data_IF_294386904469
#
_entry.id   IF_294386904469
#
_cell.length_a   1.000
_cell.length_b   1.000
_cell.length_c   1.000
_cell.angle_alpha   90.00
_cell.angle_beta   90.00
_cell.angle_gamma   90.00
#
_symmetry.space_group_name_H-M   'P 1'
#
loop_
_entity.id
_entity.type
_entity.pdbx_description
1 polymer ?
#
# COMPACT_ATOMS: atom_id res chain seq x y z
N UNK A 1 4.51 15.42 30.30
CA UNK A 1 3.19 16.11 30.76
C UNK A 1 2.15 14.82 30.26
N UNK A 2 1.40 15.33 31.23
CA UNK A 2 0.16 14.00 31.38
C UNK A 2 -0.77 14.68 30.29
N UNK A 3 -1.08 13.67 28.90
CA UNK A 3 -2.11 14.03 28.22
C UNK A 3 -3.02 14.07 28.22
N UNK A 4 -4.56 14.87 27.90
CA UNK A 4 -5.64 14.75 28.19
C UNK A 4 -6.55 15.11 27.27
N UNK A 5 -7.86 13.58 27.14
CA UNK A 5 -8.58 13.82 25.86
C UNK A 5 -10.05 13.43 26.24
N UNK A 6 -10.45 15.14 25.30
CA UNK A 6 -11.72 14.85 25.50
C UNK A 6 -12.73 14.05 25.09
N UNK A 7 -13.86 13.62 26.03
CA UNK A 7 -14.74 12.72 25.44
C UNK A 7 -15.12 12.45 24.22
N UNK A 8 -15.07 13.49 23.15
CA UNK A 8 -15.38 13.49 21.51
C UNK A 8 -14.24 12.53 21.45
N UNK A 9 -12.88 12.95 21.85
CA UNK A 9 -11.62 11.78 20.92
C UNK A 9 -11.80 10.41 21.58
N UNK A 10 -11.98 10.47 23.14
CA UNK A 10 -12.09 8.97 23.56
C UNK A 10 -13.13 8.19 23.07
N UNK A 11 -14.35 8.92 22.65
CA UNK A 11 -15.31 8.24 21.40
C UNK A 11 -14.57 7.56 20.13
N UNK A 12 -13.96 8.68 19.52
CA UNK A 12 -13.78 7.96 18.46
C UNK A 12 -12.07 7.51 17.93
N UNK A 13 -11.40 7.17 19.50
CA UNK A 13 -10.45 6.11 19.66
C UNK A 13 -11.25 5.16 19.58
N UNK A 14 -12.17 4.67 20.78
CA UNK A 14 -12.74 3.43 21.43
C UNK A 14 -13.93 2.88 20.33
N UNK A 15 -14.05 3.63 19.03
CA UNK A 15 -15.17 3.47 18.04
C UNK A 15 -16.59 3.36 19.27
N UNK A 16 -17.18 4.18 20.12
CA UNK A 16 -17.99 4.61 20.55
C UNK A 16 -19.18 5.65 20.15
N UNK A 17 -20.34 5.92 20.38
CA UNK A 17 -21.19 7.12 20.43
C UNK A 17 -20.61 8.01 21.49
N UNK A 18 -20.86 9.39 21.60
CA UNK A 18 -19.95 10.37 22.38
C UNK A 18 -20.79 10.48 23.80
N UNK A 19 -21.94 10.33 23.73
CA UNK A 19 -23.02 9.84 24.78
C UNK A 19 -22.35 8.64 25.51
N UNK A 20 -22.14 7.62 24.91
CA UNK A 20 -21.85 6.23 25.57
C UNK A 20 -20.06 6.79 26.24
N UNK A 21 -19.02 7.87 25.78
CA UNK A 21 -18.26 7.54 25.98
C UNK A 21 -18.39 8.80 27.25
N UNK A 22 -19.11 9.80 27.26
CA UNK A 22 -19.49 10.76 28.59
C UNK A 22 -19.99 9.87 29.84
N UNK A 23 -20.79 8.76 29.43
CA UNK A 23 -21.68 7.93 30.49
C UNK A 23 -20.09 7.04 30.47
N UNK A 24 -19.12 6.41 30.44
CA UNK A 24 -18.07 5.65 30.71
C UNK A 24 -17.31 6.65 31.82
N UNK A 25 -16.94 7.86 31.00
CA UNK A 25 -16.18 9.16 31.79
C UNK A 25 -16.74 9.02 33.15
N UNK A 26 -17.84 9.68 33.44
CA UNK A 26 -18.92 9.91 34.53
C UNK A 26 -18.35 8.75 35.40
N UNK A 27 -18.92 7.36 35.48
CA UNK A 27 -19.22 6.06 35.91
C UNK A 27 -17.75 6.19 36.26
N UNK A 28 -16.20 6.27 35.58
CA UNK A 28 -15.17 6.14 36.25
C UNK A 28 -15.14 7.28 37.45
N UNK A 29 -15.23 8.23 36.68
CA UNK A 29 -15.11 9.61 37.99
C UNK A 29 -16.14 9.63 39.06
N UNK A 30 -17.31 9.22 39.20
CA UNK A 30 -18.64 9.47 40.21
C UNK A 30 -18.42 8.11 40.91
N UNK A 31 -18.08 6.80 40.33
CA UNK A 31 -18.59 5.38 40.79
C UNK A 31 -17.32 4.52 40.59
N UNK A 32 -16.57 4.91 40.34
CA UNK A 32 -15.02 4.56 40.55
C UNK A 32 -15.53 2.90 39.61
N UNK A 33 -15.88 2.98 39.14
CA UNK A 33 -16.22 2.13 37.68
C UNK A 33 -15.48 1.61 36.99
N UNK A 34 -14.55 0.62 36.96
CA UNK A 34 -13.60 0.21 35.12
C UNK A 34 -14.87 0.40 34.23
N UNK A 35 -13.55 0.55 33.42
CA UNK A 35 -14.12 0.72 31.77
C UNK A 35 -13.65 -0.58 31.10
N UNK A 36 -14.35 -1.48 30.82
CA UNK A 36 -14.01 -2.75 30.26
C UNK A 36 -12.77 -3.25 30.68
N UNK A 37 -12.59 -2.88 32.30
CA UNK A 37 -11.85 -4.00 32.94
C UNK A 37 -10.80 -2.84 33.51
N UNK A 38 -10.47 -1.93 32.72
CA UNK A 38 -9.35 -0.62 33.18
C UNK A 38 -9.88 0.38 33.98
N UNK A 39 -8.92 0.80 34.76
CA UNK A 39 -9.42 1.83 35.33
C UNK A 39 -8.83 3.39 34.72
N UNK A 40 -10.12 4.30 34.60
CA UNK A 40 -9.80 5.69 33.76
C UNK A 40 -9.30 6.70 34.42
N UNK A 41 -8.41 7.57 34.35
CA UNK A 41 -7.59 8.69 35.11
C UNK A 41 -8.76 9.51 34.48
N UNK A 42 -9.95 10.13 35.21
CA UNK A 42 -10.94 11.24 34.56
C UNK A 42 -10.75 12.85 35.65
N UNK A 43 -11.03 13.89 34.55
CA UNK A 43 -11.33 15.03 35.31
C UNK A 43 -12.12 15.93 34.51
N UNK A 44 -12.69 16.41 35.59
CA UNK A 44 -13.42 17.81 34.58
C UNK A 44 -12.88 19.08 34.86
N UNK A 45 -12.71 18.97 32.87
CA UNK A 45 -12.47 20.36 32.65
C UNK A 45 -13.35 22.10 32.20
N UNK A 46 -12.82 23.24 32.47
CA UNK A 46 -13.42 24.13 32.07
C UNK A 46 -14.05 23.69 30.53
N UNK A 47 -15.59 23.63 29.77
CA UNK A 47 -15.05 23.95 28.35
C UNK A 47 -16.65 23.81 27.81
N UNK A 48 -16.60 24.48 26.28
CA UNK A 48 -17.73 24.13 26.19
C UNK A 48 -18.50 22.98 25.54
N UNK A 49 -19.98 22.84 25.75
CA UNK A 49 -20.78 21.59 25.38
C UNK A 49 -20.82 20.44 26.64
N UNK A 50 -21.28 21.40 27.53
CA UNK A 50 -21.85 20.29 28.75
C UNK A 50 -22.59 21.26 30.25
N UNK A 51 -23.65 20.43 30.54
CA UNK A 51 -24.61 21.06 31.57
C UNK A 51 -23.52 22.06 32.83
N UNK A 52 -23.65 23.28 33.00
CA UNK A 52 -22.91 23.96 33.90
C UNK A 52 -21.24 24.30 33.11
N UNK A 53 -21.13 24.29 31.97
CA UNK A 53 -19.78 24.54 30.88
C UNK A 53 -18.61 23.49 31.70
N UNK A 54 -18.37 22.45 31.84
CA UNK A 54 -17.70 21.26 32.39
C UNK A 54 -17.56 20.31 31.08
N UNK A 55 -16.70 19.70 30.88
CA UNK A 55 -16.42 18.69 30.05
C UNK A 55 -15.82 17.50 30.33
N UNK A 56 -16.04 16.20 30.45
CA UNK A 56 -14.66 15.47 30.97
C UNK A 56 -13.66 15.01 29.65
N UNK A 57 -12.80 14.93 30.38
CA UNK A 57 -11.85 14.73 30.23
C UNK A 57 -10.59 13.36 30.82
N UNK A 58 -10.16 12.36 30.07
CA UNK A 58 -9.11 11.45 30.51
C UNK A 58 -7.97 11.14 30.23
N UNK A 59 -7.39 10.76 30.80
CA UNK A 59 -5.47 11.00 30.64
C UNK A 59 -5.17 9.99 29.97
N UNK A 60 -4.28 9.77 28.77
CA UNK A 60 -4.19 9.00 27.49
C UNK A 60 -3.75 7.91 28.51
N UNK A 61 -2.53 7.46 29.39
CA UNK A 61 -1.99 7.12 30.13
C UNK A 61 -2.98 6.18 30.72
N UNK A 62 -4.27 6.09 31.25
CA UNK A 62 -4.86 5.27 31.90
C UNK A 62 -5.36 4.60 31.03
N UNK A 63 -5.60 5.04 29.65
CA UNK A 63 -6.26 4.12 28.72
C UNK A 63 -5.46 2.75 28.31
N UNK A 64 -6.45 1.71 28.16
CA UNK A 64 -5.85 0.57 27.50
C UNK A 64 -4.84 0.47 26.51
N UNK A 65 -3.58 -0.27 26.08
CA UNK A 65 -2.52 -0.32 25.79
C UNK A 65 -2.99 -0.28 23.91
N UNK A 66 -3.94 -0.85 24.01
CA UNK A 66 -4.52 -0.80 22.08
C UNK A 66 -5.01 0.61 21.90
N UNK A 67 -5.68 1.66 22.81
CA UNK A 67 -5.99 2.78 22.40
C UNK A 67 -5.24 3.87 22.51
N UNK A 68 -4.17 3.98 23.35
CA UNK A 68 -2.87 4.25 23.49
C UNK A 68 -1.74 4.55 22.13
N UNK A 69 -2.03 3.40 21.44
CA UNK A 69 -1.32 2.74 20.45
C UNK A 69 -2.00 3.29 19.24
N UNK A 70 -3.20 3.15 19.20
CA UNK A 70 -4.01 3.86 18.45
C UNK A 70 -4.04 5.41 18.42
N UNK A 71 -3.88 5.66 19.29
CA UNK A 71 -3.64 7.34 19.21
C UNK A 71 -2.47 7.89 18.60
N UNK A 72 -1.17 6.93 19.68
CA UNK A 72 0.34 7.26 18.66
C UNK A 72 0.01 6.97 16.68
N UNK A 73 -0.52 5.94 16.85
CA UNK A 73 -1.21 6.23 15.15
C UNK A 73 -1.20 6.93 14.52
N UNK A 74 -2.44 8.09 15.10
CA UNK A 74 -3.05 8.97 14.46
C UNK A 74 -2.10 10.32 13.98
N UNK A 75 -1.41 10.59 15.32
CA UNK A 75 -0.02 11.21 15.49
C UNK A 75 0.94 11.05 14.55
N UNK A 76 1.52 9.96 14.28
CA UNK A 76 2.65 9.20 13.41
C UNK A 76 2.27 10.04 12.17
N UNK A 77 3.11 11.22 11.13
CA UNK A 77 3.12 11.92 10.51
C UNK A 77 3.22 10.43 9.14
N UNK A 78 1.88 9.73 8.87
CA UNK A 78 1.88 9.35 7.26
C UNK A 78 2.66 10.30 6.56
N UNK A 79 3.68 10.21 6.21
CA UNK A 79 4.76 10.62 4.97
C UNK A 79 3.57 10.06 3.98
N UNK A 80 3.00 10.14 3.12
CA UNK A 80 2.22 10.25 2.46
C UNK A 80 3.38 10.10 1.44
N UNK A 81 4.48 9.12 0.49
CA UNK A 81 5.31 8.87 0.13
C UNK A 81 4.42 9.60 -1.27
N UNK A 82 4.88 10.91 -2.04
CA UNK A 82 4.41 11.23 -2.95
C UNK A 82 4.70 10.53 -4.46
N UNK A 83 2.81 9.68 -4.63
CA UNK A 83 3.38 8.89 -5.92
C UNK A 83 4.46 9.64 -7.05
N UNK A 84 5.38 8.72 -7.26
CA UNK A 84 6.12 9.22 -8.31
C UNK A 84 6.00 8.73 -9.64
N UNK A 85 4.59 8.50 -9.70
CA UNK A 85 3.87 9.19 -11.45
C UNK A 85 2.22 9.71 -11.33
N UNK A 86 2.88 10.88 -10.67
CA UNK A 86 2.07 11.85 -11.01
C UNK A 86 2.61 12.82 -12.38
N UNK A 87 2.07 12.47 -13.43
CA UNK A 87 2.04 13.56 -14.83
C UNK A 87 2.04 14.62 -14.23
N UNK A 88 1.65 15.07 -13.19
CA UNK A 88 0.84 16.61 -13.03
C UNK A 88 2.26 17.08 -12.15
N UNK A 89 3.18 16.65 -11.10
CA UNK A 89 3.86 16.94 -10.82
C UNK A 89 5.51 17.13 -11.82
N UNK A 90 5.30 16.48 -13.28
CA UNK A 90 6.19 17.25 -14.18
C UNK A 90 6.05 18.49 -14.33
N UNK A 91 4.69 18.90 -14.85
CA UNK A 91 4.62 20.06 -15.49
C UNK A 91 4.82 21.34 -14.57
N UNK A 92 4.06 21.15 -13.33
CA UNK A 92 4.34 22.16 -12.41
C UNK A 92 6.27 22.38 -11.89
N UNK A 93 7.06 21.51 -11.75
CA UNK A 93 8.50 21.43 -11.66
C UNK A 93 8.99 21.87 -12.72
N UNK A 94 8.79 21.45 -14.23
CA UNK A 94 9.26 22.29 -15.21
C UNK A 94 8.93 23.72 -15.40
N UNK A 95 7.60 24.07 -14.91
CA UNK A 95 6.98 25.55 -14.58
C UNK A 95 7.78 26.19 -14.17
N UNK A 96 8.48 25.89 -12.77
CA UNK A 96 9.03 25.75 -11.48
C UNK A 96 11.16 26.09 -12.12
N UNK A 97 11.54 25.27 -12.63
CA UNK A 97 12.33 25.22 -13.78
C UNK A 97 12.57 26.82 -14.34
N UNK A 98 11.83 26.71 -14.61
CA UNK A 98 11.98 27.82 -15.96
C UNK A 98 11.64 29.41 -16.07
N UNK A 99 11.26 29.33 -14.41
CA UNK A 99 10.83 31.13 -13.94
C UNK A 99 11.76 31.32 -12.73
N UNK A 100 12.01 30.28 -12.72
CA UNK A 100 13.28 29.97 -11.31
C UNK A 100 14.47 31.37 -11.12
N UNK A 101 14.85 31.50 -12.97
CA UNK A 101 15.70 32.67 -12.77
C UNK A 101 15.41 34.13 -12.34
N UNK A 102 13.82 34.09 -13.07
CA UNK A 102 13.00 35.56 -12.49
C UNK A 102 12.82 35.66 -11.36
N UNK A 103 12.27 34.55 -10.65
CA UNK A 103 12.26 34.75 -9.13
C UNK A 103 13.67 35.09 -8.14
N UNK A 104 14.63 34.76 -8.63
CA UNK A 104 16.03 35.20 -8.15
C UNK A 104 15.98 37.10 -7.67
N UNK A 105 15.01 37.81 -8.62
CA UNK A 105 14.95 39.13 -8.15
C UNK A 105 13.96 39.40 -7.42
N UNK A 106 13.71 40.63 -7.00
CA UNK A 106 12.49 41.27 -6.11
C UNK A 106 11.69 41.49 -6.74
N UNK A 107 10.55 41.28 -6.51
CA UNK A 107 9.46 41.91 -7.38
C UNK A 107 8.94 43.33 -8.38
N UNK A 108 8.84 43.15 -9.53
CA UNK A 108 8.49 44.63 -9.72
C UNK A 108 10.06 45.70 -10.07
N UNK A 109 11.06 44.17 -10.31
CA UNK A 109 12.81 44.76 -10.23
C UNK A 109 12.97 44.77 -12.11
N UNK A 110 13.33 45.62 -12.55
CA UNK A 110 13.94 45.96 -13.62
C UNK A 110 15.16 44.65 -14.35
N UNK A 111 15.64 44.11 -13.20
CA UNK A 111 16.33 42.71 -13.63
C UNK A 111 15.53 41.94 -13.62
N UNK A 112 14.36 41.65 -13.03
CA UNK A 112 13.23 40.57 -13.23
C UNK A 112 12.32 40.89 -14.56
N UNK A 113 12.28 41.76 -14.78
CA UNK A 113 12.00 42.12 -16.52
C UNK A 113 12.59 42.11 -17.53
N UNK A 114 13.83 41.87 -17.10
CA UNK A 114 14.83 41.17 -18.35
C UNK A 114 14.89 39.83 -18.02
N UNK A 115 15.02 39.34 -17.08
CA UNK A 115 14.79 37.57 -16.93
C UNK A 115 13.52 37.05 -17.64
N UNK A 116 12.42 37.74 -17.75
CA UNK A 116 11.13 37.40 -18.14
C UNK A 116 11.37 37.60 -19.85
N UNK A 117 12.25 38.35 -20.69
CA UNK A 117 12.09 38.94 -21.83
C UNK A 117 13.16 37.84 -22.20
N UNK A 118 14.23 37.84 -21.22
CA UNK A 118 15.29 36.43 -21.85
C UNK A 118 14.33 34.75 -21.93
N UNK A 119 13.67 34.75 -21.03
CA UNK A 119 12.62 33.45 -20.92
C UNK A 119 11.59 33.61 -21.94
N UNK A 120 11.49 34.39 -22.75
CA UNK A 120 10.35 34.68 -23.89
C UNK A 120 11.00 34.54 -25.34
N UNK A 121 12.40 34.75 -25.01
CA UNK A 121 13.42 34.97 -26.01
C UNK A 121 13.77 33.11 -26.90
N UNK A 122 13.32 32.34 -25.54
CA UNK A 122 14.39 31.08 -25.98
C UNK A 122 13.17 30.11 -26.37
N UNK A 123 13.24 29.19 -27.49
CA UNK A 123 12.46 28.11 -27.08
C UNK A 123 12.69 26.90 -26.79
N UNK A 124 12.16 26.53 -25.80
CA UNK A 124 12.54 25.66 -25.19
C UNK A 124 11.78 24.01 -25.42
N UNK A 125 12.42 22.78 -24.74
CA UNK A 125 11.97 21.27 -24.52
C UNK A 125 10.46 21.39 -23.75
N UNK A 126 9.07 21.47 -24.39
CA UNK A 126 8.15 21.02 -23.49
C UNK A 126 7.61 19.74 -22.39
N UNK A 127 7.21 19.24 -21.35
CA UNK A 127 6.90 18.14 -20.83
C UNK A 127 7.02 17.01 -21.84
N UNK A 128 6.33 17.00 -22.74
CA UNK A 128 5.99 16.21 -23.85
C UNK A 128 7.13 15.69 -24.99
N UNK A 129 8.21 16.46 -24.76
CA UNK A 129 9.87 16.43 -25.90
C UNK A 129 9.40 17.47 -27.01
N UNK A 130 8.16 18.09 -27.18
CA UNK A 130 8.34 19.04 -28.47
C UNK A 130 9.03 20.39 -28.11
N UNK A 131 9.39 21.18 -29.03
CA UNK A 131 9.52 22.86 -28.80
C UNK A 131 8.35 23.49 -28.60
N UNK A 132 8.48 24.25 -27.46
CA UNK A 132 7.80 25.46 -26.95
C UNK A 132 7.80 26.83 -26.80
N UNK A 133 7.21 27.81 -27.22
CA UNK A 133 7.85 29.34 -27.04
C UNK A 133 7.01 29.94 -25.92
N UNK A 134 7.47 30.57 -25.14
CA UNK A 134 6.44 30.71 -23.65
C UNK A 134 6.32 32.18 -24.15
N UNK A 135 5.56 32.84 -23.80
CA UNK A 135 5.09 34.14 -24.14
C UNK A 135 5.85 35.09 -22.79
N UNK A 136 6.30 36.14 -22.84
CA UNK A 136 5.69 37.21 -21.29
C UNK A 136 4.94 36.99 -20.77
N UNK A 137 4.04 37.49 -21.21
CA UNK A 137 2.38 37.15 -20.74
C UNK A 137 2.59 35.95 -20.02
N UNK A 138 2.41 35.14 -20.65
CA UNK A 138 2.88 33.48 -19.73
C UNK A 138 3.31 32.98 -18.84
N UNK A 139 5.19 33.91 -18.98
CA UNK A 139 6.26 34.04 -18.01
C UNK A 139 5.22 34.84 -16.52
N UNK A 140 4.64 36.01 -16.85
CA UNK A 140 4.26 36.22 -15.97
C UNK A 140 2.62 35.74 -14.68
N UNK A 141 2.09 35.18 -15.72
CA UNK A 141 1.23 34.71 -15.02
C UNK A 141 1.24 33.28 -13.99
N UNK A 142 2.53 32.82 -15.24
CA UNK A 142 3.67 31.54 -13.41
C UNK A 142 3.68 32.05 -12.63
N UNK A 143 4.66 33.35 -12.67
CA UNK A 143 5.29 34.16 -11.21
C UNK A 143 4.25 34.67 -10.49
N UNK A 144 3.19 35.06 -10.97
CA UNK A 144 2.01 35.36 -9.98
C UNK A 144 1.22 34.27 -9.38
N UNK A 145 1.07 33.53 -10.23
CA UNK A 145 0.53 32.38 -9.46
C UNK A 145 1.41 31.27 -8.31
N UNK A 146 2.20 31.39 -8.79
CA UNK A 146 3.69 31.03 -8.05
C UNK A 146 3.73 31.68 -6.70
N UNK A 147 3.69 32.68 -6.55
CA UNK A 147 3.36 34.07 -5.50
C UNK A 147 2.11 33.67 -4.79
N UNK A 148 1.11 33.76 -5.23
CA UNK A 148 0.10 33.20 -4.55
C UNK A 148 -0.29 31.90 -4.05
N UNK A 149 0.01 31.10 -4.34
CA UNK A 149 -0.46 29.60 -4.44
C UNK A 149 1.16 28.48 -4.03
N UNK A 150 2.34 29.01 -4.13
CA UNK A 150 3.72 28.35 -4.20
C UNK A 150 3.74 27.26 -5.37
N UNK A 151 4.14 25.98 -5.37
CA UNK A 151 4.44 25.27 -6.74
C UNK A 151 3.37 24.98 -7.03
N UNK A 152 1.81 24.61 -5.89
CA UNK A 152 0.10 24.63 -5.96
C UNK A 152 -0.11 25.23 -7.21
N UNK A 153 0.08 26.47 -7.23
CA UNK A 153 -0.29 27.46 -8.38
C UNK A 153 0.27 27.08 -9.54
N UNK A 154 1.41 26.47 -9.95
CA UNK A 154 2.22 26.15 -10.98
C UNK A 154 1.22 24.55 -11.65
N UNK A 155 0.93 24.03 -11.28
CA UNK A 155 0.01 22.63 -11.52
C UNK A 155 -0.95 22.69 -12.20
N UNK A 156 -1.28 21.45 -12.60
CA UNK A 156 -2.35 21.90 -14.01
C UNK A 156 -4.01 22.30 -13.19
N UNK A 157 -4.73 22.62 -13.15
CA UNK A 157 -5.98 22.98 -12.65
C UNK A 157 -6.81 21.57 -12.92
N UNK A 158 -7.38 21.14 -12.28
CA UNK A 158 -8.29 20.24 -12.49
C UNK A 158 -9.80 20.68 -13.22
N UNK A 159 -9.69 19.78 -14.32
CA UNK A 159 -10.76 20.71 -14.83
C UNK A 159 -11.99 20.68 -14.65
N UNK A 160 -12.84 21.74 -14.42
CA UNK A 160 -13.90 22.11 -13.59
C UNK A 160 -15.36 20.92 -14.10
N UNK A 161 -15.44 20.17 -14.72
CA UNK A 161 -16.38 19.01 -15.24
C UNK A 161 -15.24 17.44 -14.63
N UNK A 162 -14.54 18.04 -14.18
CA UNK A 162 -13.98 16.29 -13.75
C UNK A 162 -14.58 16.27 -12.27
N UNK A 163 -15.56 14.68 -12.98
CA UNK A 163 -16.67 14.38 -11.93
C UNK A 163 -17.94 14.22 -12.58
N UNK A 164 -18.13 15.24 -13.74
CA UNK A 164 -19.39 14.57 -14.56
C UNK A 164 -19.91 14.20 -15.54
N UNK A 165 -20.07 12.81 -14.94
CA UNK A 165 -20.75 12.02 -16.23
C UNK A 165 -21.68 12.64 -17.30
N UNK A 166 -21.36 13.14 -18.37
CA UNK A 166 -22.49 13.36 -19.35
C UNK A 166 -22.93 11.99 -19.91
N UNK A 167 -22.12 11.01 -19.94
CA UNK A 167 -23.01 10.10 -20.89
C UNK A 167 -22.41 8.68 -19.81
N UNK A 168 -23.42 7.74 -19.84
CA UNK A 168 -23.53 6.37 -19.21
C UNK A 168 -22.71 5.50 -19.32
N UNK A 169 -22.86 4.73 -20.86
CA UNK A 169 -21.84 3.70 -21.35
C UNK A 169 -20.66 4.98 -22.55
N UNK A 170 -21.46 5.12 -23.75
CA UNK A 170 -21.04 6.02 -24.67
C UNK A 170 -21.73 6.73 -25.52
N UNK A 171 -21.07 8.16 -25.76
CA UNK A 171 -22.38 9.07 -26.77
C UNK A 171 -22.51 8.42 -27.88
N UNK A 172 -22.03 7.01 -28.31
CA UNK A 172 -22.55 6.72 -29.82
C UNK A 172 -23.88 5.89 -29.28
N UNK A 173 -23.60 5.07 -27.82
CA UNK A 173 -25.07 4.43 -27.69
C UNK A 173 -26.23 5.14 -26.92
N UNK A 174 -25.78 6.13 -26.10
CA UNK A 174 -26.27 6.73 -25.36
C UNK A 174 -27.26 7.41 -26.27
N UNK A 175 -27.01 8.26 -27.39
CA UNK A 175 -27.49 8.65 -28.62
C UNK A 175 -28.43 8.16 -29.38
N UNK A 176 -28.01 6.73 -29.59
CA UNK A 176 -28.27 5.71 -30.41
C UNK A 176 -29.68 5.15 -29.97
N UNK A 177 -29.97 4.94 -28.72
CA UNK A 177 -30.79 4.20 -27.79
C UNK A 177 -31.94 5.00 -27.79
N UNK A 178 -33.36 5.10 -27.39
CA UNK A 178 -34.25 5.85 -27.44
C UNK A 178 -35.04 5.07 -26.00
N UNK A 179 -34.01 5.43 -24.92
CA UNK A 179 -33.93 5.29 -24.19
C UNK A 179 -34.35 6.41 -22.88
N UNK A 180 -34.54 6.14 -21.61
CA UNK A 180 -34.62 7.16 -20.84
C UNK A 180 -33.38 6.40 -19.69
N UNK A 181 -33.24 7.40 -18.67
CA UNK A 181 -31.83 7.83 -18.43
C UNK A 181 -31.49 6.78 -17.59
N UNK A 182 -33.46 6.02 -16.86
CA UNK A 182 -33.06 5.27 -15.80
C UNK A 182 -32.82 3.58 -15.82
N UNK A 183 -33.10 3.57 -17.27
CA UNK A 183 -33.35 2.73 -18.30
C UNK A 183 -31.80 2.16 -18.92
N UNK A 184 -30.95 3.13 -18.75
CA UNK A 184 -29.17 3.17 -18.95
C UNK A 184 -29.04 3.18 -18.40
N UNK A 185 -29.10 3.76 -17.27
CA UNK A 185 -28.22 3.23 -16.02
C UNK A 185 -28.31 1.83 -15.28
N UNK A 186 -29.56 1.79 -15.63
CA UNK A 186 -29.78 0.01 -15.07
C UNK A 186 -29.35 -0.85 -15.98
N UNK A 187 -28.76 -0.88 -17.56
CA UNK A 187 -27.79 -1.50 -18.20
C UNK A 187 -26.75 -1.45 -17.96
N UNK A 188 -26.26 -0.11 -17.86
CA UNK A 188 -24.77 0.04 -17.47
C UNK A 188 -24.49 -0.56 -16.22
N UNK A 189 -25.50 -0.56 -14.92
CA UNK A 189 -24.57 -1.46 -13.94
C UNK A 189 -24.51 -2.98 -14.26
N UNK A 190 -26.07 -3.55 -14.98
CA UNK A 190 -26.06 -4.66 -15.35
C UNK A 190 -24.28 -5.18 -16.63
N UNK A 191 -23.95 -4.22 -17.59
CA UNK A 191 -22.50 -4.41 -17.85
C UNK A 191 -21.64 -4.28 -17.07
N UNK A 192 -21.69 -3.36 -16.02
CA UNK A 192 -20.80 -3.49 -14.82
C UNK A 192 -20.62 -4.48 -14.49
N UNK A 193 -21.16 -5.21 -13.68
CA UNK A 193 -21.50 -6.51 -12.94
C UNK A 193 -21.11 -7.81 -13.99
N UNK A 194 -21.22 -7.59 -15.28
CA UNK A 194 -20.81 -8.59 -16.13
C UNK A 194 -19.03 -8.64 -16.31
N UNK A 195 -18.63 -7.24 -16.98
CA UNK A 195 -16.93 -6.92 -17.25
C UNK A 195 -16.53 -7.34 -15.40
N UNK A 196 -16.81 -7.07 -14.43
CA UNK A 196 -15.95 -7.42 -13.19
C UNK A 196 -16.63 -8.57 -13.28
N UNK A 197 -17.49 -9.71 -13.26
CA UNK A 197 -17.52 -11.06 -13.23
C UNK A 197 -15.88 -11.47 -14.71
N UNK A 198 -15.76 -10.79 -15.48
CA UNK A 198 -15.04 -11.18 -16.53
C UNK A 198 -13.40 -11.12 -15.66
N UNK A 199 -13.11 -10.03 -14.93
CA UNK A 199 -12.31 -9.70 -14.65
C UNK A 199 -11.70 -10.63 -13.32
N UNK A 200 -12.82 -11.31 -12.17
CA UNK A 200 -12.73 -11.88 -11.86
C UNK A 200 -12.40 -13.32 -11.69
N UNK A 201 -12.58 -13.62 -13.35
CA UNK A 201 -12.38 -14.89 -14.28
C UNK A 201 -11.35 -14.58 -14.63
N UNK A 202 -10.57 -13.77 -14.68
CA UNK A 202 -9.24 -13.44 -15.46
C UNK A 202 -8.76 -13.05 -16.70
N UNK A 203 -9.76 -12.98 -17.46
CA UNK A 203 -10.20 -13.26 -18.66
C UNK A 203 -9.31 -12.03 -19.25
N UNK A 204 -8.28 -12.27 -20.50
CA UNK A 204 -7.53 -11.54 -21.41
C UNK A 204 -8.63 -10.06 -21.92
N UNK A 205 -7.43 -8.81 -21.81
CA UNK A 205 -8.15 -7.53 -21.76
C UNK A 205 -8.62 -7.35 -23.05
N UNK A 206 -8.08 -8.06 -24.08
CA UNK A 206 -9.04 -8.07 -25.44
C UNK A 206 -10.46 -9.10 -25.68
N UNK A 207 -10.39 -10.19 -25.12
CA UNK A 207 -11.71 -10.85 -24.81
C UNK A 207 -13.04 -9.99 -24.17
N UNK A 208 -12.18 -9.16 -23.41
CA UNK A 208 -13.10 -8.38 -22.33
C UNK A 208 -14.04 -7.15 -23.34
N UNK A 209 -12.94 -6.70 -24.42
CA UNK A 209 -13.78 -5.83 -25.06
C UNK A 209 -15.07 -6.02 -26.06
N UNK A 210 -14.18 -7.84 -26.48
CA UNK A 210 -14.90 -8.18 -27.33
C UNK A 210 -16.65 -8.93 -26.66
N UNK A 211 -16.50 -9.41 -25.70
CA UNK A 211 -17.50 -10.16 -24.29
C UNK A 211 -18.39 -8.82 -23.80
N UNK A 212 -17.84 -7.64 -23.58
CA UNK A 212 -18.70 -6.13 -23.15
C UNK A 212 -19.30 -5.75 -24.40
N UNK A 213 -19.03 -5.59 -25.42
CA UNK A 213 -19.58 -5.53 -26.56
C UNK A 213 -20.64 -5.94 -27.09
N UNK A 214 -20.70 -7.71 -27.11
CA UNK A 214 -21.51 -8.31 -27.11
C UNK A 214 -22.61 -8.49 -26.13
N UNK A 215 -22.06 -7.95 -24.90
CA UNK A 215 -23.28 -8.48 -23.39
C UNK A 215 -24.06 -7.14 -23.88
N UNK A 216 -23.61 -5.75 -24.11
CA UNK A 216 -23.97 -4.67 -24.24
C UNK A 216 -24.95 -4.50 -25.71
N UNK A 217 -24.84 -5.06 -26.69
CA UNK A 217 -25.49 -5.75 -27.32
C UNK A 217 -27.24 -6.78 -27.26
N UNK A 218 -26.99 -7.50 -26.46
CA UNK A 218 -27.39 -8.20 -25.70
C UNK A 218 -28.60 -7.83 -24.68
N UNK A 219 -28.10 -6.74 -24.25
CA UNK A 219 -29.04 -6.01 -22.80
C UNK A 219 -30.02 -4.88 -23.70
N UNK A 220 -28.96 -4.15 -24.80
CA UNK A 220 -30.06 -3.44 -25.40
C UNK A 220 -31.29 -4.31 -26.48
N UNK A 221 -30.87 -5.48 -26.90
CA UNK A 221 -31.72 -6.09 -27.68
C UNK A 221 -32.85 -6.73 -27.33
N UNK A 222 -32.58 -6.97 -26.07
CA UNK A 222 -33.37 -7.51 -24.83
C UNK A 222 -34.96 -6.09 -24.70
N UNK A 223 -34.69 -5.15 -25.26
CA UNK A 223 -35.68 -3.96 -24.62
C UNK A 223 -35.96 -3.06 -26.00
N UNK A 224 -35.27 -3.67 -27.09
CA UNK A 224 -34.88 -2.50 -28.53
C UNK A 224 -35.19 -3.66 -29.74
N UNK A 225 -36.03 -4.16 -30.30
CA UNK A 225 -36.14 -4.81 -31.71
C UNK A 225 -35.33 -4.27 -32.89
N UNK A 226 -35.16 -3.56 -33.27
CA UNK A 226 -34.00 -2.83 -33.80
C UNK A 226 -32.21 -2.63 -33.40
N UNK A 227 -32.20 -3.17 -32.11
CA UNK A 227 -30.72 -3.36 -31.74
C UNK A 227 -30.21 -3.83 -33.18
N UNK A 228 -30.31 -4.95 -33.13
CA UNK A 228 -29.56 -5.99 -34.74
C UNK A 228 -29.04 -5.49 -35.71
N UNK A 229 -29.96 -4.14 -36.03
CA UNK A 229 -29.92 -3.70 -37.17
C UNK A 229 -28.21 -2.25 -37.00
N UNK A 230 -28.38 -1.91 -35.59
CA UNK A 230 -27.16 -0.57 -35.30
C UNK A 230 -25.88 -1.30 -35.60
N UNK A 231 -25.06 -0.30 -35.88
CA UNK A 231 -23.71 -0.48 -35.98
C UNK A 231 -22.91 -1.30 -35.19
N UNK A 232 -21.90 -2.18 -34.99
CA UNK A 232 -21.20 -2.74 -34.25
C UNK A 232 -20.47 -1.46 -33.36
N UNK A 233 -20.29 -0.75 -33.87
CA UNK A 233 -19.34 0.84 -33.12
C UNK A 233 -20.27 1.15 -32.15
N UNK A 234 -21.55 1.41 -32.51
CA UNK A 234 -22.42 1.28 -30.96
C UNK A 234 -22.18 0.95 -30.31
N UNK A 235 -21.95 -0.50 -30.11
CA UNK A 235 -21.50 -1.25 -29.11
C UNK A 235 -20.52 -1.48 -28.21
N UNK A 236 -19.06 -0.56 -28.67
CA UNK A 236 -18.14 -0.45 -28.39
C UNK A 236 -18.42 0.23 -27.62
N UNK A 237 -17.40 -0.49 -26.01
CA UNK A 237 -17.73 -0.44 -24.50
C UNK A 237 -16.23 0.34 -24.17
N UNK A 238 -16.39 1.60 -23.72
CA UNK A 238 -15.11 2.53 -23.87
C UNK A 238 -14.04 1.85 -22.41
N UNK A 239 -12.85 1.89 -23.27
CA UNK A 239 -11.46 1.35 -21.79
C UNK A 239 -11.75 1.57 -20.79
N UNK A 240 -12.04 3.14 -20.57
CA UNK A 240 -12.16 3.67 -19.08
C UNK A 240 -13.36 3.10 -18.17
N UNK A 241 -14.67 2.58 -18.84
CA UNK A 241 -15.54 1.43 -18.04
C UNK A 241 -15.03 0.31 -17.82
N UNK A 242 -14.16 -0.36 -18.52
CA UNK A 242 -13.74 -2.06 -18.44
C UNK A 242 -12.59 -1.37 -17.94
N UNK A 243 -11.48 -0.46 -17.41
CA UNK A 243 -10.40 -0.72 -16.45
C UNK A 243 -11.22 -0.24 -14.99
N UNK A 244 -11.69 0.78 -14.86
CA UNK A 244 -12.96 0.81 -13.47
C UNK A 244 -12.96 -0.71 -12.81
N UNK A 245 -12.88 -1.56 -13.40
CA UNK A 245 -13.33 -2.74 -12.69
C UNK A 245 -12.16 -3.62 -12.65
N UNK A 246 -11.20 -3.25 -12.96
CA UNK A 246 -9.96 -3.87 -13.32
C UNK A 246 -9.59 -4.76 -11.68
N UNK A 247 -9.52 -3.57 -10.53
CA UNK A 247 -9.14 -4.00 -9.36
C UNK A 247 -9.69 -5.33 -9.02
N UNK A 248 -10.72 -6.05 -9.30
CA UNK A 248 -11.45 -6.97 -9.61
C UNK A 248 -10.89 -8.50 -10.10
N UNK A 249 -10.00 -8.24 -10.64
CA UNK A 249 -8.80 -9.32 -11.07
C UNK A 249 -7.85 -9.69 -9.81
N UNK A 250 -7.50 -8.98 -9.07
CA UNK A 250 -7.09 -9.49 -7.75
C UNK A 250 -7.30 -11.13 -7.21
N UNK A 251 -9.12 -10.86 -7.25
CA UNK A 251 -9.60 -12.47 -7.48
C UNK A 251 -9.41 -13.29 -7.93
N UNK A 252 -9.10 -13.27 -9.13
CA UNK A 252 -8.45 -14.06 -10.15
C UNK A 252 -7.45 -14.62 -9.98
N UNK A 253 -6.39 -13.46 -9.65
CA UNK A 253 -4.85 -13.81 -9.12
C UNK A 253 -5.16 -14.69 -7.62
N UNK A 254 -5.64 -14.26 -6.71
CA UNK A 254 -5.99 -14.90 -5.34
C UNK A 254 -6.16 -16.83 -5.92
N UNK A 255 -7.03 -16.52 -6.64
CA UNK A 255 -7.83 -18.52 -7.11
C UNK A 255 -6.98 -18.85 -7.64
N UNK A 256 -6.05 -18.44 -8.75
CA UNK A 256 -5.66 -18.71 -9.82
C UNK A 256 -4.17 -19.07 -9.59
N UNK A 257 -3.73 -17.85 -9.12
CA UNK A 257 -2.33 -18.01 -8.74
C UNK A 257 -1.53 -17.13 -7.21
N UNK A 258 -1.56 -18.13 -6.31
CA UNK A 258 -1.62 -17.80 -5.25
C UNK A 258 0.17 -16.88 -5.00
N UNK A 259 0.68 -17.47 -5.76
CA UNK A 259 2.16 -17.21 -5.37
C UNK A 259 2.29 -15.59 -5.68
N UNK A 260 1.94 -15.27 -6.98
CA UNK A 260 1.75 -13.74 -7.56
C UNK A 260 1.06 -13.04 -6.38
N UNK A 261 -0.23 -13.63 -5.97
CA UNK A 261 -1.24 -12.54 -4.90
C UNK A 261 0.24 -12.48 -3.97
N UNK A 262 -0.14 -13.58 -3.21
CA UNK A 262 0.89 -13.11 -1.75
C UNK A 262 2.37 -12.38 -1.75
N UNK A 263 2.87 -12.39 -3.22
CA UNK A 263 3.93 -11.75 -3.55
C UNK A 263 3.81 -10.20 -3.53
N UNK A 264 2.15 -9.54 -4.39
CA UNK A 264 1.89 -8.33 -4.93
C UNK A 264 1.15 -8.19 -3.62
N UNK A 265 1.35 -8.29 -2.14
CA UNK A 265 0.90 -7.39 -1.37
C UNK A 265 2.55 -6.80 -0.34
N UNK A 266 1.73 -5.75 0.09
CA UNK A 266 2.85 -4.89 0.62
C UNK A 266 3.82 -5.74 1.91
N UNK A 267 5.26 -6.27 1.67
CA UNK A 267 5.99 -6.92 2.56
C UNK A 267 5.69 -6.31 3.72
N UNK A 268 5.63 -6.76 4.64
CA UNK A 268 5.94 -6.54 6.32
C UNK A 268 7.42 -6.60 6.51
N UNK A 269 8.13 -6.16 6.79
CA UNK A 269 9.40 -6.02 6.98
C UNK A 269 8.97 -6.62 8.58
N UNK A 270 9.85 -7.51 8.73
CA UNK A 270 9.68 -8.11 10.15
C UNK A 270 10.82 -7.60 10.83
N UNK A 271 11.39 -6.92 11.33
CA UNK A 271 12.55 -6.35 11.85
C UNK A 271 13.05 -7.62 13.52
N UNK A 272 14.05 -8.12 13.44
CA UNK A 272 14.78 -8.71 14.16
C UNK A 272 15.52 -8.06 15.24
N UNK A 273 15.96 -6.52 15.15
CA UNK A 273 16.23 -5.85 16.48
C UNK A 273 15.43 -5.89 18.08
N UNK A 274 16.50 -6.01 18.77
CA UNK A 274 16.19 -6.63 20.30
C UNK A 274 15.86 -7.52 20.61
N UNK A 275 15.80 -8.99 19.54
CA UNK A 275 15.77 -10.35 20.24
C UNK A 275 16.94 -10.84 20.29
N UNK A 276 16.75 -11.52 21.32
CA UNK A 276 18.30 -12.39 22.07
C UNK A 276 18.02 -13.76 21.06
N UNK A 277 19.29 -14.68 20.91
CA UNK A 277 20.12 -15.45 20.54
C UNK A 277 18.26 -16.49 20.88
N UNK A 278 18.06 -17.34 20.41
CA UNK A 278 17.20 -18.75 20.73
C UNK A 278 15.66 -18.05 21.19
N UNK A 279 15.58 -16.93 21.40
CA UNK A 279 14.67 -16.25 21.63
C UNK A 279 13.06 -16.49 20.83
N UNK A 280 13.58 -16.50 19.58
CA UNK A 280 12.62 -17.62 18.97
C UNK A 280 13.30 -18.24 17.14
N UNK A 281 12.44 -19.65 18.02
CA UNK A 281 12.79 -20.87 16.66
C UNK A 281 11.91 -20.68 15.66
N UNK A 282 12.09 -20.68 14.47
CA UNK A 282 11.48 -21.02 13.21
C UNK A 282 11.36 -22.66 12.93
N UNK A 283 10.57 -23.74 12.70
CA UNK A 283 10.66 -24.94 12.69
C UNK A 283 10.06 -24.99 11.24
N UNK A 284 10.83 -25.66 10.48
CA UNK A 284 9.78 -25.98 8.90
C UNK A 284 10.11 -27.62 8.75
N UNK A 285 9.70 -28.09 7.87
CA UNK A 285 9.90 -29.53 7.26
C UNK A 285 9.39 -29.30 6.05
N UNK A 286 10.81 -29.77 5.04
CA UNK A 286 11.52 -29.29 3.73
C UNK A 286 11.29 -30.62 3.03
N UNK A 287 10.69 -30.88 1.82
CA UNK A 287 11.36 -32.34 0.84
C UNK A 287 12.27 -31.67 0.53
N UNK A 288 12.90 -32.65 0.15
CA UNK A 288 14.92 -32.31 -0.09
C UNK A 288 14.32 -32.98 -1.75
N UNK A 289 15.00 -32.25 -2.88
CA UNK A 289 14.78 -32.90 -4.24
C UNK A 289 16.13 -33.48 -4.62
N UNK A 290 16.35 -34.32 -3.94
CA UNK A 290 17.38 -35.12 -4.14
C UNK A 290 17.04 -36.94 -3.41
N UNK A 291 16.73 -37.28 -4.27
CA UNK A 291 16.13 -38.91 -4.21
C UNK A 291 17.18 -39.47 -3.63
N UNK A 292 17.42 -40.84 -2.86
CA UNK A 292 17.73 -41.51 -2.14
C UNK A 292 17.54 -42.83 -1.77
N UNK A 293 18.26 -44.15 -2.70
CA UNK A 293 17.97 -45.30 -2.20
C UNK A 293 17.70 -45.75 -0.39
N UNK A 294 16.41 -46.28 -0.21
CA UNK A 294 16.77 -46.73 0.92
C UNK A 294 17.67 -48.28 1.23
N UNK A 295 17.84 -48.76 1.89
CA UNK A 295 18.64 -50.70 2.08
C UNK A 295 17.45 -51.57 1.57
N UNK A 296 16.09 -51.11 1.98
CA UNK A 296 15.77 -52.43 1.04
C UNK A 296 15.43 -52.49 -0.52
N UNK A 297 16.24 -50.77 -1.00
CA UNK A 297 16.41 -50.54 -2.69
C UNK A 297 15.24 -50.27 -3.39
N UNK A 298 14.89 -49.32 -2.41
CA UNK A 298 13.05 -48.57 -2.99
C UNK A 298 13.55 -46.52 -2.70
N UNK A 299 13.07 -46.47 -3.74
CA UNK A 299 13.43 -44.79 -3.99
C UNK A 299 12.76 -44.48 -2.85
N UNK A 300 13.27 -42.98 -2.41
CA UNK A 300 13.08 -42.33 -1.64
C UNK A 300 13.30 -40.67 -1.67
N UNK A 301 12.68 -39.79 -1.39
CA UNK A 301 13.08 -38.56 -0.94
C UNK A 301 12.56 -38.10 0.31
N UNK A 302 14.33 -38.03 0.99
CA UNK A 302 14.44 -37.33 2.03
C UNK A 302 13.68 -36.04 2.51
N UNK A 303 13.39 -35.75 3.96
CA UNK A 303 12.63 -34.79 4.52
C UNK A 303 13.57 -34.19 5.30
N UNK A 304 13.80 -32.97 5.12
CA UNK A 304 14.78 -31.54 6.00
C UNK A 304 13.63 -31.40 7.06
N UNK A 305 14.30 -31.32 8.63
CA UNK A 305 13.55 -31.01 9.71
C UNK A 305 14.41 -29.85 9.83
N UNK A 306 14.57 -28.56 9.33
CA UNK A 306 14.86 -27.35 9.64
C UNK A 306 14.18 -26.16 10.79
N UNK A 307 15.38 -25.63 11.28
CA UNK A 307 15.20 -24.42 13.00
C UNK A 307 15.82 -23.25 12.26
N UNK A 308 15.74 -22.41 12.47
CA UNK A 308 16.12 -20.62 12.39
C UNK A 308 16.07 -20.18 13.16
N UNK A 309 17.28 -19.93 13.75
CA UNK A 309 16.97 -18.30 14.94
C UNK A 309 16.63 -17.33 14.03
N UNK A 310 15.30 -16.54 14.64
CA UNK A 310 15.43 -15.33 14.11
C UNK A 310 16.35 -14.18 14.61
N UNK A 311 17.20 -14.47 16.04
CA UNK A 311 18.17 -13.59 16.12
C UNK A 311 18.83 -13.83 15.54
N UNK A 312 19.78 -14.61 15.30
CA UNK A 312 21.25 -14.75 14.37
C UNK A 312 21.33 -15.44 12.90
N UNK A 313 20.20 -15.93 12.64
CA UNK A 313 20.13 -16.80 11.48
C UNK A 313 20.76 -17.68 11.44
N UNK A 314 20.85 -18.20 11.90
CA UNK A 314 21.73 -19.93 12.20
C UNK A 314 20.35 -20.92 11.72
N UNK A 315 20.43 -21.59 10.67
CA UNK A 315 19.79 -22.95 10.14
C UNK A 315 20.75 -24.14 10.87
N UNK A 316 19.82 -25.16 11.56
CA UNK A 316 20.56 -26.46 11.50
C UNK A 316 19.48 -26.97 11.41
N UNK A 317 19.35 -28.15 10.60
CA UNK A 317 19.10 -28.93 9.85
C UNK A 317 19.15 -30.34 9.73
N UNK A 318 18.03 -30.96 9.92
CA UNK A 318 18.21 -32.54 10.56
C UNK A 318 17.74 -33.30 9.00
N UNK A 319 18.68 -34.22 8.34
CA UNK A 319 17.78 -34.62 7.13
C UNK A 319 17.18 -36.32 7.92
N UNK A 320 16.37 -36.52 7.30
CA UNK A 320 15.60 -37.83 7.84
C UNK A 320 15.01 -38.92 6.61
N UNK A 321 15.61 -39.80 6.39
CA UNK A 321 15.44 -41.02 5.54
C UNK A 321 13.82 -41.70 6.00
N UNK A 322 12.69 -41.80 5.56
CA UNK A 322 11.43 -42.28 5.91
C UNK A 322 11.36 -43.77 5.55
N UNK A 323 10.62 -44.55 6.39
CA UNK A 323 10.62 -45.78 5.73
C UNK A 323 9.28 -46.12 4.59
N UNK A 324 8.68 -46.58 4.13
CA UNK A 324 8.14 -46.85 2.68
C UNK A 324 6.49 -46.20 3.07
N UNK A 325 5.56 -44.92 2.97
CA UNK A 325 4.62 -45.12 3.96
C UNK A 325 4.67 -44.57 4.92
N UNK A 326 5.61 -43.93 5.26
CA UNK A 326 5.92 -43.25 6.34
C UNK A 326 6.04 -41.43 6.16
N UNK A 327 5.59 -40.76 6.68
CA UNK A 327 5.41 -39.23 6.94
C UNK A 327 6.32 -38.85 8.19
N UNK A 328 6.36 -37.14 8.40
CA UNK A 328 6.65 -36.69 9.21
C UNK A 328 5.90 -36.66 10.59
N UNK A 329 6.12 -37.02 11.53
CA UNK A 329 5.32 -37.16 12.64
C UNK A 329 5.60 -36.54 13.85
N UNK A 330 4.78 -35.89 14.82
CA UNK A 330 5.25 -34.87 16.00
C UNK A 330 6.67 -35.33 16.83
N UNK A 331 6.89 -36.87 16.99
CA UNK A 331 7.34 -37.42 17.32
C UNK A 331 9.38 -37.21 16.90
N UNK A 332 9.56 -36.81 15.51
CA UNK A 332 10.25 -36.63 14.84
C UNK A 332 10.89 -35.03 14.68
N UNK A 333 9.31 -34.25 14.86
CA UNK A 333 9.91 -32.71 15.30
C UNK A 333 10.59 -32.51 16.80
N UNK A 334 9.62 -33.06 17.77
CA UNK A 334 10.30 -33.21 19.07
C UNK A 334 11.33 -33.67 19.32
N UNK A 335 12.01 -34.72 19.01
CA UNK A 335 13.28 -35.65 19.06
C UNK A 335 14.39 -34.30 18.38
N UNK A 336 14.07 -33.70 17.25
CA UNK A 336 14.93 -32.96 17.23
C UNK A 336 14.69 -31.29 17.69
N UNK A 337 14.05 -30.68 18.06
CA UNK A 337 14.41 -29.93 18.89
C UNK A 337 14.49 -30.05 19.78
N UNK A 338 13.99 -31.28 20.55
CA UNK A 338 15.60 -31.19 22.03
C UNK A 338 17.05 -31.50 21.65
N UNK A 339 17.44 -32.12 20.65
CA UNK A 339 18.57 -32.18 20.05
C UNK A 339 19.29 -30.94 19.99
N UNK A 340 18.41 -29.65 19.49
CA UNK A 340 18.87 -28.48 18.87
C UNK A 340 18.99 -27.85 20.15
N UNK A 341 18.15 -28.01 21.20
CA UNK A 341 18.19 -27.29 22.73
C UNK A 341 19.56 -27.68 23.37
N UNK A 342 20.46 -29.19 23.23
CA UNK A 342 21.19 -29.35 23.58
C UNK A 342 22.42 -29.35 23.12
N UNK A 343 22.92 -29.54 21.50
CA UNK A 343 24.06 -29.24 20.85
C UNK A 343 23.99 -27.49 20.93
N UNK A 344 23.36 -26.55 21.81
CA UNK A 344 23.39 -25.30 21.75
C UNK A 344 24.18 -25.00 23.41
N UNK A 345 23.50 -25.73 24.39
CA UNK A 345 23.80 -25.73 25.61
C UNK A 345 25.76 -26.06 25.74
N UNK A 346 26.13 -26.55 24.96
CA UNK A 346 27.49 -27.16 25.31
C UNK A 346 28.40 -25.95 24.49
N UNK A 347 27.31 -25.05 22.99
CA UNK A 347 28.50 -24.07 22.93
C UNK A 347 28.62 -22.79 23.25
N UNK A 348 27.97 -22.48 24.22
CA UNK A 348 27.41 -21.61 25.59
C UNK A 348 28.78 -21.69 26.26
N UNK A 349 29.24 -22.75 27.12
CA UNK A 349 30.15 -23.43 27.80
C UNK A 349 31.15 -22.99 27.01
N UNK A 350 31.73 -23.19 25.77
CA UNK A 350 32.34 -22.52 25.33
C UNK A 350 33.56 -21.34 25.01
N UNK A 351 32.36 -20.55 24.58
CA UNK A 351 32.75 -18.67 24.31
C UNK A 351 33.05 -17.95 25.75
N UNK A 352 33.25 -18.05 26.90
CA UNK A 352 34.29 -17.92 27.96
C UNK A 352 35.31 -17.49 27.87
N UNK A 353 36.22 -18.06 26.77
CA UNK A 353 37.60 -17.95 26.35
C UNK A 353 37.95 -16.38 25.55
N UNK A 354 38.83 -15.45 26.22
CA UNK A 354 38.85 -14.13 25.81
C UNK A 354 39.32 -14.44 24.15
N UNK A 355 39.00 -13.07 23.51
CA UNK A 355 39.81 -12.83 22.67
C UNK A 355 41.11 -13.20 21.65
N UNK A 356 41.67 -14.34 21.09
CA UNK A 356 42.95 -14.10 20.92
C UNK A 356 42.73 -13.35 19.52
N UNK A 357 43.75 -11.84 19.58
CA UNK A 357 43.60 -11.32 18.55
C UNK A 357 44.40 -12.02 17.27
N UNK A 358 43.23 -11.98 16.31
CA UNK A 358 44.29 -12.41 15.37
C UNK A 358 44.91 -11.45 14.20
N UNK A 359 46.17 -11.90 14.06
CA UNK A 359 47.00 -11.04 13.45
C UNK A 359 47.06 -11.28 11.44
N UNK A 360 46.77 -10.93 10.69
CA UNK A 360 46.43 -11.03 9.86
C UNK A 360 47.98 -11.55 8.71
N UNK A 361 48.18 -12.00 8.23
CA UNK A 361 49.23 -12.87 7.81
C UNK A 361 49.75 -11.54 6.69
N UNK A 362 51.03 -10.71 6.57
CA UNK A 362 51.73 -10.09 5.92
C UNK A 362 51.58 -10.98 4.52
N UNK A 363 51.42 -10.39 3.54
CA UNK A 363 51.40 -10.92 1.98
C UNK A 363 52.60 -10.27 1.69
N UNK A 364 53.73 -11.34 1.13
CA UNK A 364 54.80 -11.34 0.43
C UNK A 364 55.18 -12.28 -0.40
N UNK A 365 54.96 -12.47 -1.63
CA UNK A 365 55.38 -13.20 -2.53
C UNK A 365 55.74 -12.05 -4.00
N UNK A 366 56.45 -11.95 -4.65
CA UNK A 366 56.23 -11.25 -5.84
C UNK A 366 56.31 -12.07 -6.74
N UNK A 367 55.71 -11.30 -7.84
CA UNK A 367 55.66 -12.00 -9.42
C UNK A 367 56.72 -12.15 -10.09
N UNK A 368 57.17 -13.03 -10.34
CA UNK A 368 58.23 -12.81 -11.85
C UNK A 368 57.59 -13.47 -13.01
N UNK A 369 57.60 -12.93 -14.06
CA UNK A 369 57.64 -13.13 -15.33
C UNK A 369 58.33 -14.60 -16.08
N UNK A 370 57.60 -15.47 -16.79
CA UNK A 370 58.56 -15.86 -17.86
C UNK A 370 58.06 -16.83 -19.11
N UNK A 371 58.28 -16.08 -20.14
CA UNK A 371 57.85 -17.01 -21.02
C UNK A 371 57.29 -16.87 -22.24
#
# INVERSE_FOLDING_TARGET
MAQWLPAMGFASLAHISERKARSALERSLRKNKPWRGTRLTVRLAPGAGGPRGVRYEVELSSLPLALQEAWKALQSPVKAIPNLRDDCNNVGHWRHHIIAPALRHEKWSAARGEAVRKIAAETRTGPDGKPVTITDRTVQRWLDAYEAEGIAGLMLRARRDKGAQRVVISQRWDGAVPFDEAIKETIAESLKAYIRGLHKEGTSAALIDTLAADRLRQLTAARCDYAPAMPALTFKVPRPLIDAERQFRNVALFKKDRKAYEDSRPRIFRTREGLAPMQIIVGDVHHLDICMMRPDGTVAWPKAIAWLDLATNRIWLDVVLLEKGEGIRNTHVIARSAAGCRSISSLTQCSTKTPTRYRAPSASRAWMPSG
#
